data_IF_009450541406
#
_entry.id   IF_009450541406
#
_cell.length_a   1.000
_cell.length_b   1.000
_cell.length_c   1.000
_cell.angle_alpha   90.00
_cell.angle_beta   90.00
_cell.angle_gamma   90.00
#
_symmetry.space_group_name_H-M   'P 1'
#
loop_
_entity.id
_entity.type
_entity.pdbx_description
1 polymer ?
#
# COMPACT_ATOMS: atom_id res chain seq x y z
N UNK A 1 7.34 -35.97 15.96
CA UNK A 1 7.24 -35.91 14.48
C UNK A 1 6.01 -34.73 14.53
N UNK A 2 5.32 -34.79 15.53
CA UNK A 2 3.26 -33.97 15.08
C UNK A 2 3.88 -32.20 15.78
N UNK A 3 5.07 -32.30 16.23
CA UNK A 3 5.25 -30.60 16.90
C UNK A 3 5.72 -29.93 15.38
N UNK A 4 6.55 -30.92 14.89
CA UNK A 4 7.91 -30.07 13.75
C UNK A 4 6.90 -29.39 12.21
N UNK A 5 5.85 -30.98 12.05
CA UNK A 5 5.18 -31.08 11.06
C UNK A 5 3.88 -29.85 11.07
N UNK A 6 3.31 -29.73 12.40
CA UNK A 6 2.49 -28.23 12.09
C UNK A 6 3.30 -26.92 12.45
N UNK A 7 4.53 -26.62 12.65
CA UNK A 7 5.25 -25.51 12.81
C UNK A 7 5.70 -25.11 11.18
N UNK A 8 6.34 -26.30 10.25
CA UNK A 8 6.34 -26.09 9.10
C UNK A 8 4.70 -26.20 8.84
N UNK A 9 3.90 -26.52 8.53
CA UNK A 9 2.45 -26.18 7.99
C UNK A 9 2.07 -24.60 8.30
N UNK A 10 2.10 -24.42 9.50
CA UNK A 10 1.11 -23.01 9.89
C UNK A 10 2.90 -22.22 9.23
N UNK A 11 4.00 -22.18 9.04
CA UNK A 11 5.00 -21.28 8.44
C UNK A 11 4.51 -21.46 6.91
N UNK A 12 4.14 -22.43 5.88
CA UNK A 12 4.11 -22.20 4.45
C UNK A 12 2.66 -21.90 4.50
N UNK A 13 1.61 -21.98 5.74
CA UNK A 13 0.29 -21.77 4.82
C UNK A 13 0.66 -19.64 5.37
N UNK A 14 1.87 -19.10 6.20
CA UNK A 14 2.18 -17.57 6.18
C UNK A 14 2.85 -17.41 5.06
N UNK A 15 3.75 -18.38 4.24
CA UNK A 15 4.02 -17.51 2.85
C UNK A 15 2.92 -17.58 1.97
N UNK A 16 1.75 -18.23 2.14
CA UNK A 16 0.48 -18.28 0.54
C UNK A 16 -0.73 -17.38 1.31
N UNK A 17 -0.50 -16.96 2.73
CA UNK A 17 -1.57 -15.71 2.98
C UNK A 17 -1.75 -14.74 2.45
N UNK A 18 -2.53 -14.12 1.68
CA UNK A 18 -2.77 -13.03 1.05
C UNK A 18 -2.75 -11.67 2.38
N UNK A 19 -1.40 -10.91 2.33
CA UNK A 19 -1.19 -9.68 3.36
C UNK A 19 -1.80 -8.82 2.99
N UNK A 20 -3.27 -8.59 2.13
CA UNK A 20 -3.83 -7.40 2.06
C UNK A 20 -4.76 -6.34 2.70
N UNK A 21 -4.81 -6.98 4.18
CA UNK A 21 -5.11 -6.08 5.05
C UNK A 21 -4.66 -5.76 6.72
N UNK A 22 -3.38 -6.72 6.65
CA UNK A 22 -2.68 -6.77 7.87
C UNK A 22 -1.19 -5.65 7.92
N UNK A 23 -0.84 -4.68 8.73
CA UNK A 23 -0.15 -3.73 9.11
C UNK A 23 1.51 -4.99 9.16
N UNK A 24 2.25 -4.55 8.01
CA UNK A 24 4.04 -4.90 8.25
C UNK A 24 4.41 -5.63 9.25
N UNK A 25 4.17 -4.46 10.75
CA UNK A 25 4.41 -5.06 11.53
C UNK A 25 3.85 -6.30 12.31
N UNK A 26 2.60 -6.20 12.25
CA UNK A 26 1.86 -7.28 12.44
C UNK A 26 2.59 -8.51 11.88
N UNK A 27 2.77 -8.76 10.66
CA UNK A 27 2.77 -9.70 10.11
C UNK A 27 4.39 -10.23 10.67
N UNK A 28 5.25 -9.02 10.48
CA UNK A 28 6.66 -9.56 11.27
C UNK A 28 6.50 -9.94 12.40
N UNK A 29 5.47 -9.42 13.31
CA UNK A 29 6.01 -10.32 14.65
C UNK A 29 4.79 -11.99 14.36
N UNK A 30 3.74 -12.08 13.63
CA UNK A 30 3.72 -13.39 13.54
C UNK A 30 4.57 -13.90 13.09
N UNK A 31 5.78 -13.54 11.88
CA UNK A 31 6.94 -14.08 11.51
C UNK A 31 7.63 -15.12 12.55
N UNK A 32 8.36 -14.14 13.18
CA UNK A 32 8.91 -14.11 14.44
C UNK A 32 8.51 -15.14 15.38
N UNK A 33 7.51 -15.03 15.69
CA UNK A 33 6.28 -16.03 16.38
C UNK A 33 6.76 -17.50 15.38
N UNK A 34 6.23 -17.64 14.62
CA UNK A 34 6.29 -19.00 13.83
C UNK A 34 7.50 -19.59 13.49
N UNK A 35 8.92 -18.81 13.44
CA UNK A 35 10.02 -18.73 13.53
C UNK A 35 10.35 -19.54 15.10
N UNK A 36 9.70 -18.70 16.14
CA UNK A 36 10.41 -19.52 17.28
C UNK A 36 9.96 -20.43 17.30
N UNK A 37 8.47 -21.25 17.10
CA UNK A 37 8.24 -22.36 17.15
C UNK A 37 8.42 -23.44 16.79
N UNK A 38 9.42 -23.60 15.29
CA UNK A 38 9.92 -24.01 14.20
C UNK A 38 11.32 -24.08 15.06
N UNK A 39 11.80 -22.72 15.93
CA UNK A 39 13.47 -23.05 16.38
C UNK A 39 13.35 -24.49 17.26
N UNK A 40 11.60 -24.37 18.27
CA UNK A 40 12.03 -25.14 19.31
C UNK A 40 11.22 -26.43 19.02
N UNK A 41 10.78 -26.71 17.87
CA UNK A 41 10.58 -27.74 17.09
C UNK A 41 11.50 -28.55 16.83
N UNK A 42 12.60 -27.83 16.11
CA UNK A 42 13.70 -28.65 15.65
C UNK A 42 14.81 -28.73 16.91
N UNK A 43 14.35 -28.10 18.07
CA UNK A 43 14.98 -28.63 19.56
C UNK A 43 14.85 -29.53 20.36
N UNK A 44 13.27 -30.07 19.67
CA UNK A 44 12.91 -30.96 20.92
C UNK A 44 13.56 -32.83 20.66
N UNK A 45 14.43 -33.37 22.09
CA UNK A 45 14.99 -34.27 22.18
C UNK A 45 14.13 -35.31 20.74
N UNK A 46 12.88 -35.33 21.04
CA UNK A 46 12.38 -36.72 20.26
C UNK A 46 12.64 -36.57 18.40
N UNK A 47 13.17 -35.79 17.84
CA UNK A 47 13.69 -35.69 16.45
C UNK A 47 14.90 -36.40 16.42
N UNK A 48 15.36 -37.80 16.56
CA UNK A 48 15.89 -38.10 15.42
C UNK A 48 17.08 -37.60 14.11
N UNK A 49 16.98 -36.24 14.48
CA UNK A 49 18.05 -35.83 13.16
C UNK A 49 19.23 -35.33 13.52
N UNK A 50 20.16 -36.03 12.62
CA UNK A 50 21.61 -35.72 12.62
C UNK A 50 22.15 -34.29 12.61
N UNK A 51 23.14 -33.93 13.15
CA UNK A 51 23.32 -32.88 13.70
C UNK A 51 23.44 -31.86 12.23
N UNK A 52 24.43 -32.21 11.03
CA UNK A 52 24.03 -31.99 9.28
C UNK A 52 22.62 -31.65 9.17
N UNK A 53 21.96 -32.42 9.01
CA UNK A 53 20.52 -32.03 8.90
C UNK A 53 19.68 -30.75 9.84
N UNK A 54 20.24 -30.75 11.19
CA UNK A 54 19.81 -29.51 11.68
C UNK A 54 20.31 -28.45 11.31
N UNK A 55 21.69 -28.24 11.17
CA UNK A 55 22.27 -27.19 10.63
C UNK A 55 21.87 -26.93 9.26
N UNK A 56 21.81 -27.51 8.47
CA UNK A 56 20.65 -27.06 7.10
C UNK A 56 19.45 -26.31 7.43
N UNK A 57 18.80 -27.07 8.31
CA UNK A 57 17.37 -26.57 8.72
C UNK A 57 17.18 -25.37 9.10
N UNK A 58 18.56 -25.36 10.01
CA UNK A 58 18.76 -23.62 10.46
C UNK A 58 19.13 -22.54 9.65
N UNK A 59 20.42 -23.01 8.40
CA UNK A 59 20.19 -21.97 7.67
C UNK A 59 19.03 -21.66 6.28
N UNK A 60 18.34 -22.77 5.98
CA UNK A 60 17.16 -22.40 5.22
C UNK A 60 16.18 -22.03 6.11
N UNK A 61 15.99 -22.00 7.37
CA UNK A 61 15.01 -21.09 7.89
C UNK A 61 14.96 -19.43 8.08
N UNK A 62 16.78 -19.21 8.41
CA UNK A 62 16.92 -17.87 8.42
C UNK A 62 16.94 -17.22 6.68
N UNK A 63 17.39 -18.08 5.91
CA UNK A 63 17.09 -17.31 4.14
C UNK A 63 15.42 -17.02 4.45
N UNK A 64 14.68 -18.18 4.30
CA UNK A 64 13.22 -18.10 4.08
C UNK A 64 12.60 -16.67 5.19
N UNK A 65 12.72 -16.60 5.93
CA UNK A 65 12.77 -15.69 7.23
C UNK A 65 13.29 -14.19 6.63
N UNK A 66 14.32 -14.35 6.00
CA UNK A 66 14.81 -13.09 5.56
C UNK A 66 14.05 -12.45 4.44
N UNK A 67 13.57 -13.19 3.12
CA UNK A 67 12.80 -13.18 2.25
C UNK A 67 11.70 -12.71 2.57
N UNK A 68 10.84 -13.65 3.52
CA UNK A 68 9.81 -13.34 3.93
C UNK A 68 9.48 -11.78 4.93
N UNK A 69 10.57 -11.53 5.72
CA UNK A 69 10.36 -9.85 6.12
C UNK A 69 10.46 -8.99 5.00
N UNK A 70 11.64 -8.98 3.68
CA UNK A 70 11.35 -8.22 3.00
C UNK A 70 10.29 -7.99 1.93
N UNK A 71 9.47 -9.34 1.91
CA UNK A 71 8.30 -9.96 1.07
C UNK A 71 7.22 -8.77 1.34
N UNK A 72 7.11 -9.04 3.49
CA UNK A 72 5.67 -7.94 3.74
C UNK A 72 6.09 -6.75 3.59
N UNK A 73 7.77 -6.04 3.57
CA UNK A 73 7.75 -4.90 3.16
C UNK A 73 7.22 -4.73 1.85
N UNK A 74 7.92 -4.97 0.80
CA UNK A 74 7.78 -4.39 -0.82
C UNK A 74 6.29 -4.77 -0.70
N UNK A 75 5.16 -5.77 -0.53
CA UNK A 75 3.65 -5.98 -0.39
C UNK A 75 3.20 -4.67 0.14
N UNK A 76 3.61 -4.36 1.40
CA UNK A 76 2.67 -2.53 2.17
C UNK A 76 2.73 -1.48 1.29
N UNK A 77 4.51 -1.40 1.00
CA UNK A 77 5.14 0.01 -0.16
C UNK A 77 4.11 -0.44 -1.32
N UNK A 78 3.75 -1.58 -2.20
CA UNK A 78 3.40 -1.51 -3.20
C UNK A 78 1.43 -1.39 -2.54
N UNK A 79 1.25 -1.75 -1.49
CA UNK A 79 -0.19 -1.15 -1.21
C UNK A 79 -0.18 0.32 -0.93
N UNK A 80 0.84 0.99 -0.29
CA UNK A 80 0.68 2.12 -0.16
C UNK A 80 0.45 2.95 -1.67
N UNK A 81 1.39 2.66 -2.36
CA UNK A 81 2.09 3.33 -3.64
C UNK A 81 0.16 3.39 -4.47
N UNK A 82 -0.32 1.96 -4.17
CA UNK A 82 -1.67 2.14 -5.09
C UNK A 82 -2.21 3.08 -4.50
N UNK A 83 -2.48 3.00 -3.37
CA UNK A 83 -3.43 3.98 -2.91
C UNK A 83 -3.10 5.46 -3.01
N UNK A 84 -1.67 5.91 -3.23
CA UNK A 84 -1.88 7.75 -3.64
C UNK A 84 -1.46 7.52 -5.03
N UNK A 85 -1.78 6.64 -6.02
CA UNK A 85 -1.91 6.43 -7.18
C UNK A 85 -3.36 6.71 -7.35
N UNK A 86 -4.51 6.20 -6.88
CA UNK A 86 -5.95 6.42 -6.89
C UNK A 86 -6.55 7.52 -6.17
N UNK A 87 -5.88 8.32 -5.09
CA UNK A 87 -6.06 9.20 -4.39
C UNK A 87 -5.49 10.69 -5.57
N UNK A 88 -4.19 10.47 -5.82
CA UNK A 88 -3.73 11.31 -7.15
C UNK A 88 -4.70 11.43 -8.39
N UNK A 89 -5.39 10.02 -8.97
CA UNK A 89 -6.52 10.56 -9.76
C UNK A 89 -7.62 11.12 -9.43
N UNK A 90 -8.02 11.10 -8.31
CA UNK A 90 -9.11 11.69 -7.30
C UNK A 90 -9.23 13.12 -7.38
N UNK A 91 -7.91 13.81 -7.17
CA UNK A 91 -7.08 14.44 -6.73
C UNK A 91 -7.07 15.26 -8.56
N UNK A 92 -6.64 14.88 -9.60
CA UNK A 92 -6.91 15.31 -11.28
C UNK A 92 -8.23 15.77 -11.51
N UNK A 93 -9.08 14.41 -11.50
CA UNK A 93 -10.50 14.83 -11.64
C UNK A 93 -11.01 16.03 -10.81
N UNK A 94 -10.57 16.34 -9.66
CA UNK A 94 -11.35 17.41 -9.14
C UNK A 94 -9.94 18.83 -9.74
N UNK A 95 -9.46 18.80 -9.94
CA UNK A 95 -8.43 19.52 -10.11
C UNK A 95 -9.07 20.21 -11.77
N UNK A 96 -9.49 18.93 -12.42
CA UNK A 96 -10.13 19.24 -13.87
C UNK A 96 -11.68 19.89 -14.14
N UNK A 97 -12.15 19.55 -12.83
CA UNK A 97 -13.62 20.39 -12.36
C UNK A 97 -13.47 21.63 -12.11
N UNK A 98 -12.59 21.79 -11.12
CA UNK A 98 -12.47 23.44 -10.92
C UNK A 98 -11.86 24.42 -12.02
N UNK A 99 -11.22 23.88 -12.80
CA UNK A 99 -10.44 24.27 -13.88
C UNK A 99 -11.56 24.86 -15.19
N UNK A 100 -12.38 23.84 -15.37
CA UNK A 100 -13.99 23.80 -15.87
C UNK A 100 -14.78 24.96 -15.54
N UNK A 101 -15.16 24.53 -13.86
CA UNK A 101 -15.54 25.75 -13.48
C UNK A 101 -15.08 27.22 -13.38
N UNK A 102 -14.01 27.32 -13.12
CA UNK A 102 -13.23 28.95 -13.19
C UNK A 102 -13.20 29.04 -14.87
N UNK A 103 -12.89 28.52 -16.10
CA UNK A 103 -13.08 29.17 -17.42
C UNK A 103 -14.64 29.64 -17.73
N UNK A 104 -15.63 28.78 -17.04
CA UNK A 104 -16.96 29.07 -17.33
C UNK A 104 -17.47 30.39 -16.50
N UNK A 105 -17.03 30.85 -15.32
CA UNK A 105 -16.81 31.98 -14.45
C UNK A 105 -15.77 33.48 -15.35
N UNK A 106 -14.75 32.60 -15.65
CA UNK A 106 -14.30 33.86 -16.48
C UNK A 106 -14.49 34.60 -18.18
N UNK A 107 -15.45 33.25 -18.64
CA UNK A 107 -16.03 33.61 -20.22
C UNK A 107 -17.25 34.82 -19.35
N UNK A 108 -17.99 34.14 -18.03
CA UNK A 108 -19.03 35.23 -18.21
C UNK A 108 -18.92 37.10 -17.46
N UNK A 109 -17.76 36.83 -17.13
CA UNK A 109 -17.01 38.38 -16.17
C UNK A 109 -16.80 38.87 -17.49
N UNK A 110 -15.97 37.97 -18.05
CA UNK A 110 -15.52 38.77 -19.59
C UNK A 110 -16.49 39.63 -20.21
N UNK A 111 -17.97 38.93 -20.98
CA UNK A 111 -19.34 39.29 -21.15
C UNK A 111 -20.25 40.22 -20.06
N UNK A 112 -20.17 40.11 -19.25
CA UNK A 112 -20.46 41.15 -18.38
C UNK A 112 -19.90 42.65 -18.28
N UNK A 113 -18.56 42.30 -18.18
CA UNK A 113 -17.40 43.64 -18.63
C UNK A 113 -17.65 44.33 -20.28
N UNK A 114 -18.28 43.50 -20.61
CA UNK A 114 -18.20 43.81 -22.43
C UNK A 114 -19.81 44.87 -22.28
N UNK A 115 -20.40 44.07 -21.63
CA UNK A 115 -21.76 44.99 -21.95
C UNK A 115 -22.07 46.37 -21.09
N UNK A 116 -20.83 46.11 -20.27
CA UNK A 116 -20.77 47.34 -18.86
C UNK A 116 -20.57 48.52 -19.97
N UNK A 117 -19.63 48.09 -20.72
CA UNK A 117 -18.55 49.55 -21.54
C UNK A 117 -19.39 49.68 -22.69
N UNK A 118 -20.55 49.04 -23.19
CA UNK A 118 -21.70 49.18 -24.34
C UNK A 118 -22.52 49.86 -23.36
N UNK A 119 -22.84 49.58 -22.41
CA UNK A 119 -23.79 50.39 -21.72
C UNK A 119 -23.42 52.20 -21.93
N UNK A 120 -21.96 51.97 -20.78
CA UNK A 120 -21.22 53.15 -20.68
C UNK A 120 -21.37 53.75 -22.09
N UNK A 121 -21.09 53.85 -23.01
CA UNK A 121 -21.16 54.09 -24.64
C UNK A 121 -22.28 55.07 -24.56
N UNK A 122 -23.55 53.88 -24.70
CA UNK A 122 -25.06 54.48 -24.96
C UNK A 122 -25.16 55.19 -24.30
N UNK A 123 -25.03 55.62 -22.72
CA UNK A 123 -25.28 56.58 -21.95
C UNK A 123 -24.38 57.94 -22.16
N UNK A 124 -23.44 58.02 -22.62
CA UNK A 124 -22.16 59.16 -22.89
C UNK A 124 -23.17 59.36 -24.57
N UNK A 125 -23.75 58.96 -25.12
CA UNK A 125 -24.28 59.45 -26.67
C UNK A 125 -25.94 59.79 -26.39
N UNK A 126 -26.65 58.94 -25.27
CA UNK A 126 -27.65 59.76 -24.99
C UNK A 126 -27.76 61.06 -24.12
N UNK A 127 -26.45 61.59 -23.35
CA UNK A 127 -26.28 62.74 -22.70
C UNK A 127 -25.41 63.43 -23.69
N UNK A 128 -25.43 63.51 -25.24
CA UNK A 128 -24.90 64.29 -25.40
C UNK A 128 -25.61 65.17 -26.62
#
# INVERSE_FOLDING_TARGET
MNALKKAMSAYTSFIHKDISRASADSQKELLARLNEDLVDALKRPSLELSISIRLILRGIRQEVSLLLSENVELRTKKMSFVWAMAENESLNININSVKSRLNELSSKIMIEDSLLISLESEMKELQA
#
